data_IF_087821002809
#
_entry.id   IF_087821002809
#
_cell.length_a   1.000
_cell.length_b   1.000
_cell.length_c   1.000
_cell.angle_alpha   90.00
_cell.angle_beta   90.00
_cell.angle_gamma   90.00
#
_symmetry.space_group_name_H-M   'P 1'
#
loop_
_entity.id
_entity.type
_entity.pdbx_description
1 polymer ?
#
# COMPACT_ATOMS: atom_id res chain seq x y z
N UNK A 1 21.49 19.36 2.34
CA UNK A 1 20.69 20.37 1.58
C UNK A 1 19.06 19.53 2.20
N UNK A 2 18.23 20.07 2.46
CA UNK A 2 16.90 19.73 2.60
C UNK A 2 16.70 19.98 0.58
N UNK A 3 16.34 18.59 0.76
CA UNK A 3 15.72 18.61 -0.59
C UNK A 3 14.49 19.10 -0.83
N UNK A 4 14.61 20.62 -1.41
CA UNK A 4 13.76 21.47 -1.80
C UNK A 4 12.92 20.83 -2.95
N UNK A 5 11.32 20.76 -2.50
CA UNK A 5 10.89 20.36 -3.94
C UNK A 5 10.92 21.60 -5.24
N UNK A 6 11.43 20.96 -6.13
CA UNK A 6 11.55 22.22 -7.70
C UNK A 6 9.41 22.07 -7.63
N UNK A 7 9.45 23.21 -7.60
CA UNK A 7 8.11 23.55 -8.19
C UNK A 7 7.46 23.28 -9.40
N UNK A 8 9.12 23.63 -10.03
CA UNK A 8 8.84 23.88 -11.83
C UNK A 8 8.61 22.51 -12.01
N UNK A 9 9.41 21.65 -11.15
CA UNK A 9 9.37 20.31 -12.01
C UNK A 9 8.03 19.22 -11.63
N UNK A 10 7.96 18.10 -12.02
CA UNK A 10 6.42 17.40 -11.85
C UNK A 10 6.65 16.40 -10.46
N UNK A 11 7.62 17.30 -9.59
CA UNK A 11 7.79 16.51 -8.11
C UNK A 11 6.76 16.23 -7.26
N UNK A 12 5.48 17.21 -7.41
CA UNK A 12 4.50 16.75 -6.57
C UNK A 12 2.84 16.02 -7.02
N UNK A 13 3.97 15.18 -8.25
CA UNK A 13 3.09 14.19 -8.72
C UNK A 13 2.90 12.77 -7.59
N UNK A 14 1.84 12.16 -7.00
CA UNK A 14 2.11 11.31 -5.94
C UNK A 14 2.91 10.68 -6.04
N UNK A 15 3.61 9.73 -7.10
CA UNK A 15 4.56 9.07 -7.36
C UNK A 15 6.44 9.73 -7.32
N UNK A 16 6.18 10.85 -7.48
CA UNK A 16 7.47 11.42 -6.99
C UNK A 16 7.49 11.81 -5.50
N UNK A 17 6.34 12.24 -5.17
CA UNK A 17 6.37 12.69 -3.58
C UNK A 17 7.07 11.35 -2.33
N UNK A 18 6.01 10.00 -2.98
CA UNK A 18 6.55 8.99 -2.69
C UNK A 18 8.30 8.87 -2.60
N UNK A 19 8.92 9.10 -3.93
CA UNK A 19 10.00 8.52 -4.47
C UNK A 19 11.21 9.47 -3.10
N UNK A 20 10.51 10.65 -3.40
CA UNK A 20 11.31 11.60 -2.80
C UNK A 20 11.44 11.35 -1.03
N UNK A 21 10.58 10.86 -0.09
CA UNK A 21 10.45 10.48 1.00
C UNK A 21 11.16 9.23 1.36
N UNK A 22 11.28 8.42 0.44
CA UNK A 22 11.65 7.21 0.22
C UNK A 22 13.55 7.18 0.40
N UNK A 23 13.72 8.18 -0.57
CA UNK A 23 15.12 8.34 -0.64
C UNK A 23 15.31 9.29 0.85
N UNK A 24 14.36 10.14 1.36
CA UNK A 24 15.01 11.17 2.23
C UNK A 24 15.31 10.02 3.76
N UNK A 25 14.34 8.94 3.83
CA UNK A 25 14.40 8.17 5.00
C UNK A 25 15.64 6.60 4.61
N UNK A 26 15.51 6.67 3.73
CA UNK A 26 16.59 5.47 2.71
C UNK A 26 17.91 5.81 3.07
N UNK A 27 17.92 7.23 2.26
CA UNK A 27 19.00 7.52 1.75
C UNK A 27 19.67 8.34 1.97
N UNK A 28 19.14 9.76 2.94
CA UNK A 28 18.85 10.78 3.25
C UNK A 28 20.65 10.65 4.69
N UNK A 29 20.92 12.01 5.44
CA UNK A 29 21.54 11.85 6.72
C UNK A 29 21.00 11.32 7.83
N UNK A 30 21.67 10.26 8.57
CA UNK A 30 21.04 9.96 9.81
C UNK A 30 21.72 9.09 11.02
N UNK A 31 21.60 8.69 12.37
CA UNK A 31 22.61 8.00 12.88
C UNK A 31 22.28 6.68 12.54
N UNK A 32 21.42 6.32 11.85
CA UNK A 32 21.68 4.88 11.53
C UNK A 32 21.65 4.73 10.03
N UNK A 33 23.31 3.89 9.90
CA UNK A 33 23.30 3.62 8.35
C UNK A 33 22.47 2.99 7.49
N UNK A 34 22.38 3.83 6.38
CA UNK A 34 21.58 3.52 5.17
C UNK A 34 21.03 2.18 4.79
N UNK A 35 22.10 1.21 4.96
CA UNK A 35 22.17 0.13 4.96
C UNK A 35 21.23 -1.03 5.61
N UNK A 36 21.31 -0.12 7.02
CA UNK A 36 20.35 -1.06 8.29
C UNK A 36 18.92 -0.21 8.29
N UNK A 37 18.57 0.48 7.22
CA UNK A 37 17.29 1.18 7.34
C UNK A 37 16.49 0.78 6.14
N UNK A 38 17.55 0.55 4.86
CA UNK A 38 17.05 -0.78 3.78
C UNK A 38 16.82 -1.99 4.07
N UNK A 39 17.24 -2.17 5.20
CA UNK A 39 16.57 -4.25 5.61
C UNK A 39 16.03 -3.97 6.15
N UNK A 40 15.64 -2.77 7.54
CA UNK A 40 14.20 -2.97 8.25
C UNK A 40 13.12 -2.83 7.19
N UNK A 41 13.15 -1.88 6.32
CA UNK A 41 12.17 -1.48 5.85
C UNK A 41 11.83 -2.75 4.98
N UNK A 42 12.79 -3.25 4.06
CA UNK A 42 11.95 -4.37 3.78
C UNK A 42 11.43 -5.65 4.30
N UNK A 43 12.04 -5.29 5.72
CA UNK A 43 11.57 -6.71 6.97
C UNK A 43 11.56 -8.09 6.43
N UNK A 44 12.79 -8.07 5.80
CA UNK A 44 13.43 -9.47 6.03
C UNK A 44 14.01 -9.75 6.74
N UNK A 45 12.94 -10.56 7.92
CA UNK A 45 13.90 -10.75 9.39
C UNK A 45 15.10 -11.28 9.45
N UNK A 46 15.09 -12.24 8.16
CA UNK A 46 16.72 -12.95 8.52
C UNK A 46 18.08 -11.94 8.30
N UNK A 47 17.30 -11.01 7.68
CA UNK A 47 18.97 -9.98 7.37
C UNK A 47 18.66 -9.07 8.48
N UNK A 48 17.24 -8.73 9.36
CA UNK A 48 17.60 -8.13 10.51
C UNK A 48 18.57 -8.36 11.67
N UNK A 49 19.67 -7.73 12.11
CA UNK A 49 20.05 -8.58 13.19
C UNK A 49 18.75 -8.62 14.86
N UNK A 50 19.62 -9.58 15.35
CA UNK A 50 18.84 -10.41 16.57
C UNK A 50 18.20 -9.50 17.75
N UNK A 51 18.78 -8.52 18.05
CA UNK A 51 18.31 -7.44 19.08
C UNK A 51 17.13 -6.70 17.85
N UNK A 52 17.40 -6.24 17.34
CA UNK A 52 16.14 -5.20 16.44
C UNK A 52 14.86 -6.52 15.61
N UNK A 53 14.99 -7.84 15.45
CA UNK A 53 13.83 -8.53 15.10
C UNK A 53 12.53 -8.50 15.99
N UNK A 54 12.42 -8.28 17.03
CA UNK A 54 11.23 -9.07 17.52
C UNK A 54 10.41 -7.21 17.76
N UNK A 55 11.27 -6.02 17.76
CA UNK A 55 10.64 -4.66 17.50
C UNK A 55 10.32 -4.29 16.14
N UNK A 56 11.38 -4.67 14.86
CA UNK A 56 10.49 -4.70 13.57
C UNK A 56 9.57 -5.37 12.94
N UNK A 57 9.73 -6.72 13.84
CA UNK A 57 7.94 -7.71 13.42
C UNK A 57 7.16 -6.65 14.23
N UNK A 58 6.96 -6.36 15.17
CA UNK A 58 6.29 -5.45 16.43
C UNK A 58 5.46 -4.48 15.23
N UNK A 59 6.33 -3.59 14.86
CA UNK A 59 6.39 -2.74 14.07
C UNK A 59 5.61 -2.87 12.43
N UNK A 60 5.89 -3.80 11.82
CA UNK A 60 5.57 -4.58 10.73
C UNK A 60 3.95 -4.71 10.36
N UNK A 61 3.99 -5.52 11.67
CA UNK A 61 2.66 -6.36 11.29
C UNK A 61 1.52 -6.09 12.78
N UNK A 62 2.47 -5.48 13.55
CA UNK A 62 1.47 -5.08 15.09
C UNK A 62 2.05 -3.76 15.95
N UNK A 63 1.87 -2.36 14.77
CA UNK A 63 2.45 -1.17 15.47
C UNK A 63 1.62 -0.57 16.63
N UNK A 64 0.46 -0.80 16.94
CA UNK A 64 -0.38 -0.23 17.78
C UNK A 64 -0.38 -0.84 19.31
N UNK A 65 0.79 -2.23 19.05
CA UNK A 65 1.02 -2.61 20.12
C UNK A 65 2.51 -2.47 20.65
N UNK A 66 3.23 -1.70 19.95
CA UNK A 66 4.05 -1.07 19.91
C UNK A 66 4.33 -0.20 21.70
N UNK A 67 5.25 -0.69 22.69
CA UNK A 67 5.44 -0.24 24.00
C UNK A 67 6.89 0.17 24.18
N UNK A 68 6.44 1.16 25.19
CA UNK A 68 8.12 1.96 25.74
C UNK A 68 9.25 0.98 26.31
N UNK A 69 8.52 -0.70 26.91
CA UNK A 69 9.57 -1.45 26.88
C UNK A 69 10.42 -1.74 26.10
N UNK A 70 9.70 -1.97 24.62
CA UNK A 70 10.61 -2.47 23.75
C UNK A 70 11.43 -1.34 23.41
N UNK A 71 11.07 0.07 23.64
CA UNK A 71 11.71 0.82 22.99
C UNK A 71 13.14 1.07 24.71
N UNK A 72 12.63 1.22 25.58
CA UNK A 72 14.01 1.13 26.38
C UNK A 72 14.74 -0.40 26.16
N UNK A 73 13.92 -1.52 25.90
CA UNK A 73 15.45 -2.77 25.85
C UNK A 73 16.32 -2.36 24.59
N UNK A 74 15.87 -1.72 23.24
CA UNK A 74 16.65 -1.08 22.70
C UNK A 74 17.98 -0.40 23.09
N UNK A 75 17.48 0.78 23.55
CA UNK A 75 18.16 1.79 24.42
C UNK A 75 19.55 1.18 25.31
N UNK A 76 18.63 -0.06 26.32
CA UNK A 76 20.32 -0.37 27.24
C UNK A 76 20.82 -1.90 26.44
N UNK A 77 20.60 -1.93 24.97
CA UNK A 77 21.59 -2.74 24.40
C UNK A 77 22.32 -1.61 23.49
N UNK A 78 21.80 -0.45 23.46
CA UNK A 78 23.38 0.21 23.49
C UNK A 78 22.90 1.50 21.84
N UNK A 79 20.98 1.83 21.34
CA UNK A 79 20.84 1.82 20.44
C UNK A 79 19.95 3.62 21.17
N UNK A 80 20.42 4.35 20.20
CA UNK A 80 20.26 6.17 20.53
C UNK A 80 18.78 5.99 20.24
N UNK A 81 17.99 7.09 20.72
CA UNK A 81 16.72 7.24 20.47
C UNK A 81 16.31 7.78 19.11
N UNK A 82 17.16 8.63 18.59
CA UNK A 82 17.32 8.82 17.05
C UNK A 82 17.52 7.60 16.40
N UNK A 83 18.24 6.94 16.78
CA UNK A 83 18.39 5.23 15.82
C UNK A 83 16.97 5.19 15.86
N UNK A 84 16.34 4.48 17.07
CA UNK A 84 15.11 3.82 17.41
C UNK A 84 13.89 4.37 16.69
N UNK A 85 14.13 6.11 16.35
CA UNK A 85 13.06 6.55 15.67
C UNK A 85 13.14 6.50 14.33
N UNK A 86 14.56 6.51 13.66
CA UNK A 86 14.97 6.28 12.04
C UNK A 86 14.26 4.87 11.41
N UNK A 87 14.72 3.90 12.98
CA UNK A 87 14.50 2.15 12.14
C UNK A 87 12.61 2.37 12.19
N UNK A 88 11.80 3.20 13.09
CA UNK A 88 10.72 2.79 13.03
C UNK A 88 9.91 3.77 11.60
N UNK A 89 10.13 4.90 11.78
CA UNK A 89 9.85 5.57 10.32
C UNK A 89 10.60 4.78 9.16
N UNK A 90 11.36 4.03 8.94
CA UNK A 90 12.17 3.05 7.73
C UNK A 90 11.58 1.95 7.89
N UNK A 91 10.42 1.28 8.96
CA UNK A 91 9.72 -0.18 9.06
C UNK A 91 8.83 0.13 8.41
N UNK A 92 8.18 1.37 9.23
CA UNK A 92 6.58 1.99 8.55
C UNK A 92 6.29 2.25 7.31
N UNK A 93 7.41 3.01 6.85
CA UNK A 93 7.85 3.43 5.16
C UNK A 93 7.19 2.38 4.56
N UNK A 94 8.19 0.77 5.23
CA UNK A 94 8.19 -0.30 4.40
C UNK A 94 7.09 -1.17 4.14
N UNK A 95 6.16 -0.90 5.51
CA UNK A 95 5.06 -1.88 5.45
C UNK A 95 3.86 -0.90 4.78
N UNK A 96 4.10 0.82 4.43
CA UNK A 96 3.08 1.15 3.57
C UNK A 96 3.41 0.93 2.19
N UNK A 97 4.47 1.09 1.74
CA UNK A 97 5.00 0.76 0.15
C UNK A 97 4.29 -0.58 0.39
N UNK A 98 4.69 -1.18 0.79
CA UNK A 98 4.09 -3.08 0.68
C UNK A 98 2.44 -3.06 0.86
N UNK A 99 1.94 -2.42 1.04
CA UNK A 99 0.43 -2.60 1.38
C UNK A 99 -0.48 -1.40 0.27
N UNK A 100 0.15 -0.40 -0.40
CA UNK A 100 0.53 0.12 -1.43
C UNK A 100 -0.12 -0.55 -2.79
N UNK A 101 1.79 -1.41 -2.76
CA UNK A 101 2.09 -1.82 -4.80
C UNK A 101 0.80 -2.99 -4.09
N UNK A 102 0.70 -3.90 -3.58
CA UNK A 102 -0.23 -5.12 -3.24
C UNK A 102 -2.09 -4.27 -3.71
N UNK A 103 -1.96 -3.03 -2.84
CA UNK A 103 -3.41 -2.98 -3.30
C UNK A 103 -2.91 -2.05 -4.70
N UNK A 104 -2.34 -1.77 -5.75
CA UNK A 104 -2.52 -1.41 -6.99
C UNK A 104 -2.86 -2.91 -7.73
N UNK A 105 -1.48 -3.81 -7.60
CA UNK A 105 -1.88 -4.85 -8.41
C UNK A 105 -3.02 -5.82 -7.97
N UNK A 106 -3.96 -5.21 -6.91
CA UNK A 106 -5.13 -5.86 -6.48
C UNK A 106 -6.12 -5.57 -7.99
N UNK A 107 -6.11 -3.80 -7.91
CA UNK A 107 -7.04 -3.29 -8.77
C UNK A 107 -6.89 -3.78 -9.91
N UNK A 108 -5.58 -3.63 -10.38
CA UNK A 108 -5.03 -4.14 -12.05
C UNK A 108 -5.77 -5.61 -12.52
N UNK A 109 -5.16 -6.27 -11.48
CA UNK A 109 -6.49 -7.67 -11.84
C UNK A 109 -7.02 -7.67 -11.90
N UNK A 110 -7.94 -6.99 -10.99
CA UNK A 110 -9.86 -7.17 -10.93
C UNK A 110 -10.07 -6.23 -12.39
N UNK A 111 -9.16 -4.91 -12.86
CA UNK A 111 -9.59 -4.78 -14.15
C UNK A 111 -9.53 -5.39 -15.48
N UNK A 112 -8.60 -6.28 -15.33
CA UNK A 112 -7.97 -7.12 -16.10
C UNK A 112 -9.45 -8.54 -16.44
N UNK A 113 -9.57 -8.81 -15.13
CA UNK A 113 -10.79 -9.74 -15.15
C UNK A 113 -11.90 -9.01 -15.64
N UNK A 114 -12.61 -7.86 -15.36
CA UNK A 114 -13.69 -7.06 -15.80
C UNK A 114 -13.71 -7.25 -17.41
N UNK A 115 -12.48 -7.23 -17.93
CA UNK A 115 -12.38 -6.94 -19.87
C UNK A 115 -12.24 -7.74 -20.25
N UNK A 116 -11.54 -9.26 -19.24
CA UNK A 116 -11.70 -10.63 -19.71
C UNK A 116 -13.43 -11.30 -19.38
N UNK A 117 -14.32 -10.75 -19.12
CA UNK A 117 -15.42 -11.22 -19.05
C UNK A 117 -16.18 -11.14 -20.21
N UNK A 118 -17.13 -11.99 -20.76
CA UNK A 118 -17.70 -11.91 -22.03
C UNK A 118 -18.73 -11.03 -22.09
N UNK A 119 -19.19 -10.21 -22.62
CA UNK A 119 -20.58 -9.78 -22.80
C UNK A 119 -21.78 -10.61 -22.74
N UNK A 120 -22.07 -10.58 -21.44
CA UNK A 120 -23.35 -11.05 -21.28
C UNK A 120 -24.38 -11.03 -22.43
N UNK A 121 -25.17 -11.85 -23.52
CA UNK A 121 -26.06 -11.24 -24.15
C UNK A 121 -26.69 -10.89 -23.57
N UNK A 122 -27.31 -9.60 -23.36
CA UNK A 122 -28.54 -8.92 -23.09
C UNK A 122 -29.66 -9.54 -23.99
N UNK A 123 -30.36 -10.28 -23.16
CA UNK A 123 -31.83 -11.02 -23.40
C UNK A 123 -32.67 -10.16 -24.53
N UNK A 124 -32.77 -10.08 -26.15
CA UNK A 124 -33.67 -9.68 -26.70
C UNK A 124 -34.84 -9.66 -25.79
N UNK A 125 -35.56 -8.20 -25.74
CA UNK A 125 -36.52 -8.11 -24.84
C UNK A 125 -37.67 -8.59 -25.58
N UNK A 126 -38.43 -9.81 -25.78
CA UNK A 126 -39.49 -10.34 -26.38
C UNK A 126 -40.45 -9.12 -26.98
N UNK A 127 -40.45 -8.95 -28.14
CA UNK A 127 -41.11 -7.80 -28.84
C UNK A 127 -43.28 -8.57 -28.43
N UNK A 128 -43.68 -7.09 -27.96
CA UNK A 128 -44.61 -7.43 -27.30
C UNK A 128 -45.90 -8.03 -28.30
N UNK A 129 -46.56 -9.54 -28.41
CA UNK A 129 -47.63 -9.86 -28.50
C UNK A 129 -48.84 -8.87 -29.40
N UNK A 130 -49.21 -9.26 -30.59
CA UNK A 130 -49.84 -8.60 -31.12
C UNK A 130 -51.30 -9.14 -30.57
N UNK A 131 -51.74 -7.39 -29.78
CA UNK A 131 -53.40 -7.62 -29.61
C UNK A 131 -54.56 -8.22 -30.81
N UNK A 132 -55.04 -9.61 -30.24
CA UNK A 132 -55.55 -9.88 -31.42
C UNK A 132 -57.16 -9.17 -31.72
N UNK A 133 -57.39 -8.88 -32.44
CA UNK A 133 -58.67 -8.00 -32.86
C UNK A 133 -59.91 -8.94 -32.88
N UNK A 134 -60.52 -8.44 -31.62
CA UNK A 134 -62.24 -9.08 -31.53
C UNK A 134 -63.20 -8.49 -32.41
N UNK A 135 -63.24 -9.26 -33.71
CA UNK A 135 -64.13 -9.45 -34.22
C UNK A 135 -65.14 -10.24 -34.31
N UNK A 136 -66.42 -10.51 -33.46
CA UNK A 136 -67.24 -11.34 -34.05
C UNK A 136 -68.68 -10.13 -33.94
N UNK A 137 -69.37 -10.81 -35.67
CA UNK A 137 -70.82 -10.27 -35.57
C UNK A 137 -71.90 -10.83 -35.57
N UNK A 138 -72.74 -10.44 -34.89
CA UNK A 138 -74.45 -11.26 -35.29
C UNK A 138 -74.53 -12.26 -34.71
N UNK A 139 -76.02 -12.24 -33.94
CA UNK A 139 -77.49 -12.90 -34.68
C UNK A 139 -78.22 -13.08 -32.89
N UNK A 140 -79.20 -11.81 -33.25
CA UNK A 140 -80.59 -13.07 -32.57
C UNK A 140 -81.74 -11.70 -33.08
#
# INVERSE_FOLDING_TARGET
MPLVPDTDNDDTAPESLFAVLRHAVLDGPGSTPSRVRHVVAHAKLDEVSHELRGYVDTMREHAWRSTDEQVRDLLTVGWSEDQVFELTVAVALGAGQRRMDAGLAAIARAQTRQAAAPATPVPAQASALPVAEVTRHAAA
#
